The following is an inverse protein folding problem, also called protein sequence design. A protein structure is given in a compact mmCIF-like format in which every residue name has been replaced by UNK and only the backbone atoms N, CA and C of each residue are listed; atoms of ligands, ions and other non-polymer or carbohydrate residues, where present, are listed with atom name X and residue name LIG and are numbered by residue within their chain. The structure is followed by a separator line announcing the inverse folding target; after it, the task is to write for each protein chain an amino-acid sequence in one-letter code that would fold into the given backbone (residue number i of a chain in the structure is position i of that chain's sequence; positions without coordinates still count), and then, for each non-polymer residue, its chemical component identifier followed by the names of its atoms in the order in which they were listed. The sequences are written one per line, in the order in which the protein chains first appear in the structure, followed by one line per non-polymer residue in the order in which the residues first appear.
data_IF_188094253505
#
_entry.id   IF_188094253505
#
_cell.length_a   1.000
_cell.length_b   1.000
_cell.length_c   1.000
_cell.angle_alpha   90.00
_cell.angle_beta   90.00
_cell.angle_gamma   90.00
#
_symmetry.space_group_name_H-M   'P 1'
#
loop_
_entity.id
_entity.type
_entity.pdbx_description
1 polymer ?
#
# COMPACT_ATOMS: atom_id res chain seq x y z
N UNK A 1 10.59 14.20 -4.28
CA UNK A 1 11.26 13.13 -5.21
C UNK A 1 10.37 13.58 -6.45
N UNK A 2 10.83 13.28 -7.42
CA UNK A 2 10.29 13.96 -9.16
C UNK A 2 10.82 12.55 -9.74
N UNK A 3 10.36 11.58 -9.31
CA UNK A 3 9.73 10.27 -10.33
C UNK A 3 8.23 9.64 -10.08
N UNK A 4 8.02 9.28 -11.40
CA UNK A 4 6.39 8.87 -11.30
C UNK A 4 6.85 7.48 -11.66
N UNK A 5 5.57 6.64 -10.93
CA UNK A 5 6.05 5.33 -11.51
C UNK A 5 4.68 4.66 -12.07
N UNK A 6 4.55 4.08 -12.87
CA UNK A 6 2.85 3.41 -13.59
C UNK A 6 3.59 2.06 -13.95
N UNK A 7 1.83 1.50 -13.91
CA UNK A 7 1.50 0.07 -14.22
C UNK A 7 1.03 -0.18 -15.85
N UNK A 8 1.55 -0.64 -16.76
CA UNK A 8 0.71 -0.55 -17.97
C UNK A 8 -0.66 -1.99 -17.79
N UNK A 9 -1.38 -1.65 -19.15
CA UNK A 9 -2.44 -2.87 -18.85
C UNK A 9 -1.80 -3.91 -20.35
N UNK A 10 -0.57 -3.96 -20.87
CA UNK A 10 -0.21 -4.58 -21.70
C UNK A 10 -0.34 -6.12 -21.26
N UNK A 11 0.49 -6.82 -22.23
CA UNK A 11 0.61 -8.55 -21.76
C UNK A 11 1.31 -8.59 -20.51
N UNK A 12 2.49 -8.31 -20.36
CA UNK A 12 3.07 -7.92 -19.07
C UNK A 12 3.02 -7.65 -17.83
N UNK A 13 2.31 -6.42 -17.82
CA UNK A 13 1.62 -5.32 -17.08
C UNK A 13 3.33 -4.38 -16.89
N UNK A 14 3.76 -4.16 -17.57
CA UNK A 14 4.75 -3.42 -17.93
C UNK A 14 5.03 -2.51 -16.69
N UNK A 15 5.91 -2.23 -15.68
CA UNK A 15 6.13 -1.28 -14.86
C UNK A 15 7.75 -0.22 -15.57
N UNK A 16 7.04 1.22 -15.14
CA UNK A 16 7.84 2.24 -15.62
C UNK A 16 8.35 3.22 -15.10
N UNK A 17 9.17 3.55 -14.88
CA UNK A 17 10.31 4.56 -14.13
C UNK A 17 10.24 5.62 -14.56
N UNK A 18 9.61 7.04 -14.23
CA UNK A 18 9.81 8.47 -15.09
C UNK A 18 10.70 9.28 -14.51
N UNK A 19 11.26 10.59 -15.12
CA UNK A 19 11.53 11.07 -14.90
C UNK A 19 10.14 12.51 -15.49
N UNK A 20 9.41 12.54 -14.94
CA UNK A 20 7.65 12.79 -15.73
C UNK A 20 8.08 14.44 -15.84
N UNK A 21 9.33 15.33 -15.52
CA UNK A 21 8.87 16.25 -15.70
C UNK A 21 9.77 16.95 -16.99
N UNK A 22 10.61 15.39 -16.83
CA UNK A 22 11.23 15.52 -18.48
C UNK A 22 10.73 14.59 -19.74
N UNK A 23 9.77 14.13 -19.14
CA UNK A 23 9.10 13.27 -20.25
C UNK A 23 10.06 12.11 -20.42
N UNK A 24 11.07 11.88 -19.59
CA UNK A 24 11.89 10.36 -20.31
C UNK A 24 11.75 9.41 -19.57
N UNK A 25 11.74 7.81 -19.99
CA UNK A 25 11.35 6.60 -19.11
C UNK A 25 13.24 6.53 -18.72
N UNK A 26 13.18 6.27 -16.98
CA UNK A 26 14.47 5.90 -16.34
C UNK A 26 14.80 4.52 -16.45
N UNK A 27 13.57 3.79 -16.08
CA UNK A 27 13.53 2.15 -16.51
C UNK A 27 12.41 1.84 -16.16
N UNK A 28 12.32 0.10 -16.82
CA UNK A 28 11.49 -0.27 -17.24
C UNK A 28 11.15 -1.50 -16.78
N UNK A 29 10.38 -2.52 -16.70
CA UNK A 29 10.76 -3.90 -16.34
C UNK A 29 9.34 -4.81 -16.65
N UNK A 30 9.27 -6.15 -16.37
CA UNK A 30 7.79 -6.73 -16.52
C UNK A 30 7.88 -7.03 -15.21
N UNK A 31 6.03 -6.54 -15.08
CA UNK A 31 5.14 -6.43 -13.64
C UNK A 31 4.90 -7.54 -13.42
N UNK A 32 3.85 -8.44 -13.73
CA UNK A 32 3.49 -9.71 -13.18
C UNK A 32 2.59 -10.32 -14.58
N UNK A 33 2.83 -11.21 -14.47
CA UNK A 33 2.11 -12.23 -15.14
C UNK A 33 0.19 -11.93 -15.12
N UNK A 34 -0.04 -11.33 -14.53
CA UNK A 34 -1.69 -11.48 -13.82
C UNK A 34 -1.75 -9.70 -13.29
N UNK A 35 -3.02 -9.21 -13.35
CA UNK A 35 -3.39 -7.89 -13.10
C UNK A 35 -2.38 -7.43 -11.66
N UNK A 36 -1.68 -6.15 -12.41
CA UNK A 36 -1.52 -5.37 -10.45
C UNK A 36 -2.46 -4.09 -10.58
N UNK A 37 -3.22 -4.36 -9.10
CA UNK A 37 -4.08 -3.08 -8.59
C UNK A 37 -3.36 -1.87 -8.22
N UNK A 38 -2.10 -2.18 -7.38
CA UNK A 38 -1.55 -1.07 -7.01
C UNK A 38 -0.19 -0.82 -7.20
N UNK A 39 0.72 0.26 -7.15
CA UNK A 39 2.28 0.53 -7.53
C UNK A 39 2.39 1.89 -6.32
N UNK A 40 3.02 1.62 -5.36
CA UNK A 40 3.73 2.75 -4.42
C UNK A 40 5.01 2.76 -4.11
N UNK A 41 5.20 4.11 -4.37
CA UNK A 41 7.07 4.41 -3.62
C UNK A 41 6.62 4.52 -2.27
N UNK A 42 8.13 3.90 -1.74
CA UNK A 42 8.62 4.13 -0.04
C UNK A 42 8.83 5.32 0.12
N UNK A 43 8.75 6.20 0.89
CA UNK A 43 8.04 7.69 0.80
C UNK A 43 9.94 7.88 1.98
N UNK A 44 10.30 7.08 2.54
CA UNK A 44 11.40 6.95 3.70
C UNK A 44 12.82 6.11 3.10
N UNK A 45 12.72 5.28 1.63
CA UNK A 45 13.68 5.27 1.45
C UNK A 45 13.54 5.43 -0.24
N UNK A 46 14.84 6.35 -0.68
CA UNK A 46 14.68 6.47 -2.07
C UNK A 46 14.67 5.17 -3.22
N UNK A 47 14.10 5.42 -4.20
CA UNK A 47 14.67 4.04 -4.97
C UNK A 47 14.07 2.81 -4.93
N UNK A 48 13.01 2.81 -3.44
CA UNK A 48 12.11 1.58 -3.62
C UNK A 48 11.07 1.58 -3.64
N UNK A 49 10.23 1.14 -4.31
CA UNK A 49 8.82 1.00 -4.42
C UNK A 49 8.14 -0.61 -4.23
N UNK A 50 6.93 -0.77 -4.35
CA UNK A 50 6.38 -1.81 -3.63
C UNK A 50 5.08 -1.82 -5.13
N UNK A 51 4.78 -3.32 -5.83
CA UNK A 51 3.95 -3.36 -6.31
C UNK A 51 2.79 -4.49 -6.27
N UNK A 52 1.18 -4.69 -6.00
CA UNK A 52 1.19 -5.62 -5.43
C UNK A 52 -0.58 -5.91 -6.81
N UNK A 53 -1.40 -6.99 -6.56
CA UNK A 53 -2.10 -7.31 -7.57
C UNK A 53 -2.37 -8.64 -7.36
N UNK A 54 -3.13 -9.49 -8.44
CA UNK A 54 -3.93 -10.80 -8.53
C UNK A 54 -2.37 -11.76 -8.01
N UNK A 55 -2.48 -12.72 -6.65
CA UNK A 55 -1.97 -13.63 -6.77
C UNK A 55 -0.06 -12.81 -6.49
N UNK A 56 0.00 -11.98 -5.66
CA UNK A 56 1.06 -11.49 -6.17
C UNK A 56 1.55 -9.94 -5.18
N UNK A 57 2.45 -9.85 -4.35
CA UNK A 57 3.00 -8.22 -3.78
C UNK A 57 5.00 -8.27 -4.39
N UNK A 58 5.13 -7.61 -4.86
CA UNK A 58 6.64 -7.52 -5.67
C UNK A 58 7.31 -6.10 -4.86
N UNK A 59 8.79 -6.25 -3.91
CA UNK A 59 9.48 -5.17 -4.00
C UNK A 59 10.28 -4.87 -4.72
N UNK A 60 10.77 -3.79 -5.06
CA UNK A 60 11.42 -3.22 -6.12
C UNK A 60 12.19 -2.03 -5.81
N UNK A 61 13.89 -2.24 -5.95
CA UNK A 61 14.56 -2.14 -6.28
C UNK A 61 15.44 -1.09 -7.45
N UNK A 62 15.31 0.21 -7.67
CA UNK A 62 15.80 0.88 -8.62
C UNK A 62 17.54 1.43 -8.63
N UNK A 63 17.78 0.81 -9.19
CA UNK A 63 19.49 0.81 -9.53
C UNK A 63 19.85 1.21 -10.73
N UNK A 64 20.34 3.09 -10.81
CA UNK A 64 20.01 3.79 -11.71
C UNK A 64 19.27 3.74 -12.90
N UNK A 65 19.47 2.95 -13.66
CA UNK A 65 18.38 2.55 -14.67
C UNK A 65 17.82 1.20 -14.75
N UNK A 66 18.44 0.13 -13.57
CA UNK A 66 17.84 -1.15 -13.68
C UNK A 66 16.95 -1.11 -12.57
N UNK A 67 15.88 -1.25 -12.55
CA UNK A 67 14.50 -2.00 -11.67
C UNK A 67 14.33 -3.18 -11.89
N UNK A 68 14.08 -3.56 -10.31
CA UNK A 68 14.94 -5.27 -10.23
C UNK A 68 13.66 -5.69 -9.23
N UNK A 69 12.78 -6.28 -9.45
CA UNK A 69 11.88 -6.93 -8.46
C UNK A 69 12.14 -8.07 -7.12
N UNK A 70 11.96 -8.53 -6.27
CA UNK A 70 11.81 -9.80 -5.87
C UNK A 70 10.40 -9.49 -4.80
N UNK A 71 9.93 -11.08 -4.87
CA UNK A 71 8.61 -10.88 -4.43
C UNK A 71 8.64 -11.30 -3.00
N UNK A 72 7.48 -11.08 -2.46
CA UNK A 72 6.87 -11.36 -1.07
C UNK A 72 6.86 -13.15 -0.41
N UNK A 73 7.37 -12.89 0.64
CA UNK A 73 7.84 -14.11 1.10
C UNK A 73 7.02 -14.16 2.45
N UNK A 74 5.35 -14.98 2.06
CA UNK A 74 4.20 -15.47 3.05
C UNK A 74 4.79 -15.98 4.32
N UNK A 75 5.77 -17.06 3.83
CA UNK A 75 6.13 -18.11 5.24
C UNK A 75 5.35 -18.81 5.87
N UNK A 76 5.37 -19.29 6.60
CA UNK A 76 3.85 -19.61 7.64
C UNK A 76 3.12 -18.52 8.57
N UNK A 77 3.05 -17.46 8.15
CA UNK A 77 2.59 -16.57 8.42
C UNK A 77 1.08 -16.38 8.00
N UNK A 78 1.04 -16.44 6.84
CA UNK A 78 -0.15 -16.22 5.90
C UNK A 78 -0.16 -16.99 4.77
N UNK A 79 -1.20 -16.85 3.76
CA UNK A 79 -1.68 -17.64 2.52
C UNK A 79 -1.22 -16.45 1.33
N UNK A 80 -0.74 -16.84 0.31
CA UNK A 80 -0.50 -16.16 -1.00
C UNK A 80 -2.02 -15.59 -1.16
N UNK A 81 -2.69 -14.66 -1.02
CA UNK A 81 -3.69 -13.79 -1.80
C UNK A 81 -3.47 -12.79 -2.62
N UNK A 82 -4.78 -12.33 -3.18
CA UNK A 82 -4.89 -11.06 -3.54
C UNK A 82 -4.51 -9.98 -3.17
N UNK A 83 -3.88 -9.03 -3.40
CA UNK A 83 -3.71 -8.34 -2.44
C UNK A 83 -4.20 -6.74 -3.64
N UNK A 84 -4.45 -5.95 -2.65
CA UNK A 84 -5.68 -4.87 -3.89
C UNK A 84 -5.02 -3.41 -3.49
N UNK A 85 -4.43 -3.13 -2.59
CA UNK A 85 -3.65 -1.89 -2.37
C UNK A 85 -2.27 -1.67 -0.92
N UNK A 86 -1.73 -1.16 -1.65
CA UNK A 86 -0.62 -0.83 -0.40
C UNK A 86 0.51 0.66 0.41
N UNK A 87 0.79 0.19 1.43
CA UNK A 87 1.11 1.60 1.73
C UNK A 87 2.89 1.19 2.15
N UNK A 88 3.45 2.18 2.06
CA UNK A 88 4.49 2.27 3.09
C UNK A 88 4.77 3.09 3.96
N UNK A 89 5.75 2.51 5.42
CA UNK A 89 5.68 2.97 6.54
C UNK A 89 7.42 3.47 6.63
N UNK A 90 7.32 3.86 7.93
CA UNK A 90 8.91 3.81 8.55
C UNK A 90 9.60 2.39 8.77
N UNK A 91 10.53 2.26 9.17
CA UNK A 91 11.61 0.97 9.59
C UNK A 91 11.05 0.05 8.57
N UNK A 92 11.51 0.10 7.51
CA UNK A 92 11.29 -0.88 6.24
C UNK A 92 9.59 -1.79 6.58
N UNK A 93 9.00 -1.00 6.77
CA UNK A 93 7.71 -1.66 6.94
C UNK A 93 7.17 -1.47 5.13
N UNK A 94 5.78 -2.21 5.64
CA UNK A 94 4.78 -1.75 3.69
C UNK A 94 3.64 -3.08 4.42
N UNK A 95 2.58 -2.51 4.52
CA UNK A 95 0.66 -2.81 4.74
C UNK A 95 0.26 -3.12 3.53
N UNK A 96 -0.46 -4.09 3.65
CA UNK A 96 -1.14 -4.26 2.58
C UNK A 96 -2.72 -4.61 2.56
N UNK A 97 -3.36 -4.53 2.02
CA UNK A 97 -4.86 -5.14 2.26
C UNK A 97 -5.07 -6.01 1.10
N UNK A 98 -5.61 -7.12 1.83
CA UNK A 98 -6.12 -8.06 1.27
C UNK A 98 -7.42 -8.56 0.46
N UNK A 99 -7.64 -9.11 -0.40
CA UNK A 99 -9.30 -9.79 -1.23
C UNK A 99 -9.68 -10.46 0.15
N UNK A 100 -9.32 -10.98 0.88
CA UNK A 100 -10.21 -11.50 2.08
C UNK A 100 -10.36 -10.61 3.42
N UNK A 101 -9.62 -9.53 3.07
CA UNK A 101 -9.88 -8.56 4.20
C UNK A 101 -9.14 -8.42 5.27
N UNK A 102 -8.09 -8.99 4.69
CA UNK A 102 -6.72 -9.32 5.77
C UNK A 102 -5.85 -8.30 5.97
N UNK A 103 -5.56 -7.47 6.70
CA UNK A 103 -3.98 -6.67 6.73
C UNK A 103 -2.98 -7.39 6.62
N UNK A 104 -1.85 -7.25 5.42
CA UNK A 104 -0.75 -8.05 5.96
C UNK A 104 0.36 -6.91 5.97
N UNK A 105 0.92 -7.56 7.30
CA UNK A 105 2.50 -6.55 7.49
C UNK A 105 3.70 -7.12 6.95
N UNK A 106 4.31 -6.64 6.08
CA UNK A 106 5.46 -6.76 5.73
C UNK A 106 6.84 -5.95 6.41
N UNK A 107 7.92 -6.85 6.37
CA UNK A 107 9.24 -6.32 6.78
C UNK A 107 10.22 -6.54 6.04
N UNK A 108 10.58 -5.65 4.72
CA UNK A 108 11.63 -5.87 3.69
C UNK A 108 10.72 -6.83 3.16
N UNK A 109 10.95 -8.06 3.14
CA UNK A 109 10.59 -8.85 1.90
C UNK A 109 9.44 -10.29 2.44
N UNK A 110 9.75 -9.90 4.46
CA UNK A 110 8.94 -10.88 4.89
C UNK A 110 7.47 -10.86 5.57
N UNK A 111 6.34 -11.55 5.52
CA UNK A 111 5.58 -11.26 5.90
C UNK A 111 5.52 -11.38 6.97
N UNK A 112 5.77 -10.80 8.01
CA UNK A 112 6.17 -10.89 9.93
C UNK A 112 4.87 -10.70 10.36
N UNK A 113 3.81 -10.30 9.95
CA UNK A 113 2.25 -10.15 11.08
C UNK A 113 1.02 -10.00 9.97
N UNK A 114 0.24 -10.75 10.35
CA UNK A 114 -1.17 -10.33 9.58
C UNK A 114 -2.31 -10.44 10.52
N UNK A 115 -2.83 -9.23 10.43
CA UNK A 115 -4.34 -8.37 11.51
C UNK A 115 -5.49 -9.13 10.84
N UNK A 116 -6.17 -9.74 10.98
CA UNK A 116 -7.10 -10.81 10.53
C UNK A 116 -8.18 -10.56 10.53
N UNK A 117 -9.10 -10.37 9.70
CA UNK A 117 -10.58 -10.13 9.59
C UNK A 117 -10.59 -8.43 10.04
N UNK A 118 -9.46 -7.82 9.06
CA UNK A 118 -9.48 -6.08 9.96
C UNK A 118 -10.78 -5.55 8.79
N UNK A 119 -11.38 -6.01 7.60
CA UNK A 119 -12.36 -5.82 6.96
C UNK A 119 -13.46 -7.15 6.43
N UNK A 120 -14.61 -6.79 6.72
CA UNK A 120 -15.25 -7.95 5.75
C UNK A 120 -15.58 -8.42 5.04
N UNK A 121 -14.95 -7.81 4.16
CA UNK A 121 -14.59 -8.46 2.59
C UNK A 121 -12.73 -7.55 2.15
N UNK A 122 -12.88 -7.26 0.90
CA UNK A 122 -11.66 -7.02 0.73
C UNK A 122 -10.87 -5.74 0.79
N UNK A 123 -9.91 -5.08 1.16
CA UNK A 123 -9.47 -3.80 0.85
C UNK A 123 -9.10 -2.91 -0.06
N UNK A 124 -9.76 -2.05 -0.16
CA UNK A 124 -9.22 -1.55 -1.29
C UNK A 124 -8.28 0.05 -1.31
N UNK A 125 -8.34 0.32 -0.31
CA UNK A 125 -7.12 1.50 -0.24
C UNK A 125 -6.84 1.37 1.27
N UNK A 126 -5.64 1.77 1.46
CA UNK A 126 -4.98 1.84 2.68
C UNK A 126 -4.24 3.49 2.66
N UNK A 127 -4.41 3.97 3.72
CA UNK A 127 -3.37 5.22 3.76
C UNK A 127 -2.81 5.31 5.20
N UNK A 128 -1.19 5.80 5.57
CA UNK A 128 -0.63 5.85 6.63
C UNK A 128 -0.17 7.01 6.76
N UNK A 129 -0.07 7.06 7.77
CA UNK A 129 0.85 8.60 8.50
C UNK A 129 1.33 8.19 9.61
N UNK A 130 2.47 9.15 10.59
CA UNK A 130 2.78 9.43 11.63
C UNK A 130 1.94 8.53 12.58
N UNK A 131 0.48 8.91 13.24
CA UNK A 131 -0.44 9.10 13.91
C UNK A 131 -1.19 7.46 13.53
N UNK A 132 -1.45 6.65 12.00
CA UNK A 132 -1.78 5.48 12.44
C UNK A 132 -2.34 5.39 10.95
N UNK A 133 -3.24 4.35 11.05
CA UNK A 133 -3.72 3.86 9.19
C UNK A 133 -5.30 4.70 9.27
N UNK A 134 -5.50 4.55 7.78
CA UNK A 134 -6.80 4.41 7.30
C UNK A 134 -7.29 3.25 5.96
N UNK A 135 -8.30 2.17 6.57
CA UNK A 135 -8.32 1.63 5.22
C UNK A 135 -10.07 1.78 4.82
N UNK A 136 -10.38 1.52 3.53
CA UNK A 136 -11.22 1.26 3.04
C UNK A 136 -11.81 -0.05 2.76
N UNK A 137 -13.04 -0.05 2.75
CA UNK A 137 -12.86 -2.03 2.29
C UNK A 137 -14.58 -2.24 1.75
N UNK A 138 -14.76 -3.35 0.69
CA UNK A 138 -15.92 -3.60 0.20
C UNK A 138 -17.11 -3.85 0.94
N UNK A 139 -16.70 -3.94 2.23
CA UNK A 139 -17.70 -4.17 3.33
C UNK A 139 -18.35 -2.93 3.25
N UNK A 140 -18.21 -1.45 3.03
CA UNK A 140 -18.98 -0.11 3.07
C UNK A 140 -18.48 0.73 4.32
N UNK A 141 -17.23 -0.25 4.62
CA UNK A 141 -16.28 0.42 5.87
C UNK A 141 -15.37 1.41 5.78
N UNK A 142 -15.27 2.54 6.13
CA UNK A 142 -13.70 2.79 6.77
C UNK A 142 -13.45 2.83 7.96
N UNK A 143 -12.24 2.39 8.37
CA UNK A 143 -11.77 1.77 9.65
C UNK A 143 -10.39 2.90 9.72
N UNK A 144 -10.28 3.49 11.03
CA UNK A 144 -8.98 4.06 11.68
C UNK A 144 -8.26 3.19 12.65
N UNK A 145 -7.30 3.36 12.32
CA UNK A 145 -6.52 2.60 12.96
C UNK A 145 -5.07 3.57 13.67
N UNK A 146 -4.63 2.92 15.04
CA UNK A 146 -3.17 3.74 15.60
C UNK A 146 -2.37 2.64 15.17
N UNK A 147 -0.84 3.26 15.10
CA UNK A 147 0.32 3.03 15.15
C UNK A 147 0.84 1.35 14.74
N UNK A 148 0.06 1.09 15.87
CA UNK A 148 0.37 -0.96 15.97
C UNK A 148 -1.01 -1.50 15.03
N UNK A 149 -1.97 -0.94 14.25
CA UNK A 149 -2.98 -1.14 13.81
C UNK A 149 -3.81 -1.74 15.07
N UNK A 150 -3.98 -1.35 15.91
CA UNK A 150 -5.25 -1.81 17.05
C UNK A 150 -6.41 -0.63 16.40
N UNK A 151 -7.58 -1.34 16.45
CA UNK A 151 -8.61 -0.39 16.00
C UNK A 151 -8.86 1.05 16.41
N UNK A 152 -9.26 2.14 16.05
CA UNK A 152 -9.79 3.26 16.66
C UNK A 152 -11.27 3.10 16.56
N UNK A 153 -11.67 3.49 15.23
CA UNK A 153 -12.76 3.71 14.74
C UNK A 153 -13.06 2.70 13.37
N UNK A 154 -14.52 2.50 13.45
CA UNK A 154 -15.46 1.92 12.24
C UNK A 154 -16.36 2.75 11.94
N UNK A 155 -16.50 3.51 10.82
CA UNK A 155 -17.28 4.40 9.97
C UNK A 155 -17.99 3.62 8.98
N UNK A 156 -19.58 3.04 8.60
CA UNK A 156 -19.88 2.53 8.41
C UNK A 156 -20.90 3.44 7.09
N UNK A 157 -20.29 3.61 6.17
CA UNK A 157 -20.65 4.39 5.01
C UNK A 157 -22.08 4.71 4.59
N UNK A 158 -22.98 3.08 4.54
CA UNK A 158 -24.26 3.01 4.48
C UNK A 158 -24.67 3.88 5.58
N UNK A 159 -24.54 4.10 6.87
CA UNK A 159 -25.24 4.80 7.93
C UNK A 159 -24.83 6.01 8.31
N UNK A 160 -23.68 6.48 7.79
CA UNK A 160 -23.22 7.69 7.93
C UNK A 160 -23.86 8.93 6.86
N UNK A 161 -24.70 9.35 7.70
CA UNK A 161 -25.19 10.81 6.65
C UNK A 161 -24.15 12.14 6.84
N UNK A 162 -23.16 11.76 7.40
CA UNK A 162 -22.08 13.05 8.19
C UNK A 162 -20.78 12.08 8.28
N UNK A 163 -19.44 12.76 8.04
CA UNK A 163 -18.59 12.09 8.06
C UNK A 163 -17.96 11.87 9.36
N UNK A 164 -17.19 11.43 9.83
CA UNK A 164 -16.38 11.09 11.93
C UNK A 164 -16.42 12.39 12.01
N UNK A 165 -16.85 13.04 13.45
CA UNK A 165 -17.14 14.05 13.83
C UNK A 165 -16.22 14.15 15.55
N UNK A 166 -15.48 13.45 15.80
CA UNK A 166 -14.30 13.44 16.28
C UNK A 166 -12.68 13.52 16.17
N UNK A 167 -11.59 14.14 16.13
CA UNK A 167 -11.74 15.00 18.24
C UNK A 167 -11.39 16.67 17.38
N UNK A 168 -11.62 17.46 18.47
CA UNK A 168 -11.32 18.40 17.61
C UNK A 168 -9.80 18.83 17.47
N UNK A 169 -9.07 19.79 16.92
CA UNK A 169 -7.99 19.79 16.95
C UNK A 169 -7.36 20.98 17.77
N UNK A 170 -6.53 20.53 18.57
CA UNK A 170 -5.81 21.20 19.63
C UNK A 170 -5.10 22.17 18.34
N UNK A 171 -5.28 23.26 18.24
CA UNK A 171 -4.93 24.15 17.51
C UNK A 171 -3.34 24.18 17.62
N UNK A 172 -2.91 23.75 16.53
CA UNK A 172 -1.30 23.91 15.80
C UNK A 172 -0.91 25.17 15.78
N UNK A 173 -0.73 25.96 16.84
CA UNK A 173 -0.34 27.35 16.57
C UNK A 173 1.03 27.56 15.49
N UNK A 174 0.99 27.50 14.44
CA UNK A 174 2.49 28.15 13.77
C UNK A 174 3.33 28.79 14.25
N UNK A 175 4.40 28.42 14.69
CA UNK A 175 5.74 28.95 15.10
C UNK A 175 6.82 29.12 14.16
N UNK A 176 6.66 30.63 13.32
CA UNK A 176 7.48 30.52 12.60
C UNK A 176 8.79 30.82 12.00
#
# INVERSE_FOLDING_TARGET
MTRLASVGLDAKNTLCIWDWKRGKILATATGHSDRIFDVSWDPFQQNRLVSCGVKHIKFWSLCGNALTPKRGIFGKTGDLQTILCVASAKDDLTYSGALNGDIYVWKLLNLIRTVQAAHGAGIFSMYSCEEGFATGGRDGCIRLWDADFKPITKIDLREAEQGYKGTQQQDITLQT
#
